data_IF_267538919847
#
_entry.id   IF_267538919847
#
_cell.length_a   1.000
_cell.length_b   1.000
_cell.length_c   1.000
_cell.angle_alpha   90.00
_cell.angle_beta   90.00
_cell.angle_gamma   90.00
#
_symmetry.space_group_name_H-M   'P 1'
#
loop_
_entity.id
_entity.type
_entity.pdbx_description
1 polymer ?
#
# COMPACT_ATOMS: atom_id res chain seq x y z
N UNK A 1 -4.54 -11.07 19.25
CA UNK A 1 -4.32 -9.92 19.37
C UNK A 1 -5.14 -9.16 18.16
N UNK A 2 -6.13 -8.10 18.41
CA UNK A 2 -7.08 -7.13 17.36
C UNK A 2 -5.62 -6.66 16.49
N UNK A 3 -5.70 -6.89 15.16
CA UNK A 3 -5.02 -5.50 14.48
C UNK A 3 -4.76 -4.34 14.53
N UNK A 4 -5.95 -3.28 15.18
CA UNK A 4 -5.22 -2.12 15.99
C UNK A 4 -4.63 -2.38 17.12
N UNK A 5 -4.72 -2.73 18.02
CA UNK A 5 -3.58 -2.97 18.85
C UNK A 5 -2.40 -3.16 18.78
N UNK A 6 -1.95 -4.05 17.52
CA UNK A 6 -0.82 -4.33 17.19
C UNK A 6 -0.35 -2.69 16.20
N UNK A 7 -0.99 -2.67 15.63
CA UNK A 7 -0.88 -1.09 15.10
C UNK A 7 -0.57 -0.18 16.23
N UNK A 8 -1.47 0.03 17.08
CA UNK A 8 -0.91 1.11 18.10
C UNK A 8 0.33 0.80 18.71
N UNK A 9 0.39 -0.11 19.14
CA UNK A 9 1.48 -0.70 19.70
C UNK A 9 2.70 -0.76 18.78
N UNK A 10 2.84 -0.69 17.35
CA UNK A 10 4.09 0.08 16.87
C UNK A 10 4.38 1.08 16.38
N UNK A 11 3.12 2.36 17.14
CA UNK A 11 3.31 3.59 17.18
C UNK A 11 2.46 4.13 16.12
N UNK A 12 1.68 3.48 15.69
CA UNK A 12 0.76 4.28 14.16
C UNK A 12 -0.28 4.65 14.91
N UNK A 13 -1.07 5.70 14.14
CA UNK A 13 -2.49 5.95 14.17
C UNK A 13 -3.32 5.82 13.77
N UNK A 14 -5.09 6.24 13.81
CA UNK A 14 -5.97 5.75 13.03
C UNK A 14 -6.78 7.35 12.42
N UNK A 15 -6.42 6.96 10.86
CA UNK A 15 -7.79 8.26 10.50
C UNK A 15 -9.15 7.63 10.74
N UNK A 16 -9.89 8.57 10.66
CA UNK A 16 -11.41 8.45 11.16
C UNK A 16 -12.33 8.51 9.74
N UNK A 17 -12.90 8.03 9.00
CA UNK A 17 -13.73 8.61 7.44
C UNK A 17 -14.72 9.15 8.15
N UNK A 18 -15.81 9.41 6.96
CA UNK A 18 -16.63 10.06 7.34
C UNK A 18 -18.03 8.76 8.11
N UNK A 19 -17.99 7.61 7.58
CA UNK A 19 -18.75 6.52 8.10
C UNK A 19 -18.36 5.79 9.38
N UNK A 20 -17.31 6.64 10.43
CA UNK A 20 -16.89 6.08 11.68
C UNK A 20 -15.84 5.15 11.11
N UNK A 21 -15.24 4.87 10.04
CA UNK A 21 -14.43 3.67 10.21
C UNK A 21 -13.02 4.19 10.15
N UNK A 22 -12.04 3.56 10.55
CA UNK A 22 -10.70 3.57 11.39
C UNK A 22 -9.60 2.86 9.80
N UNK A 23 -9.00 3.75 9.79
CA UNK A 23 -7.67 3.21 8.96
C UNK A 23 -6.81 3.37 9.07
N UNK A 24 -5.83 2.31 9.35
CA UNK A 24 -4.49 2.66 9.85
C UNK A 24 -3.17 3.88 9.32
N UNK A 25 -2.48 4.41 9.61
CA UNK A 25 -1.69 4.82 8.85
C UNK A 25 0.01 5.11 10.31
N UNK A 26 0.68 5.40 9.75
CA UNK A 26 2.33 6.25 10.24
C UNK A 26 2.98 7.03 9.57
N UNK A 27 2.46 7.94 9.98
CA UNK A 27 2.95 9.47 9.73
C UNK A 27 3.96 10.23 10.14
N UNK A 28 5.18 9.76 9.46
CA UNK A 28 6.74 10.28 9.70
C UNK A 28 6.98 12.02 9.78
N UNK A 29 7.87 12.55 11.16
CA UNK A 29 8.07 14.00 10.29
C UNK A 29 8.83 14.13 9.30
N UNK A 30 8.38 15.55 8.79
CA UNK A 30 9.01 16.00 7.54
C UNK A 30 10.60 16.15 8.31
N UNK A 31 11.99 16.33 7.73
CA UNK A 31 12.88 17.11 8.45
C UNK A 31 13.73 17.90 7.34
N UNK A 32 14.08 18.88 7.46
CA UNK A 32 14.98 20.00 6.34
C UNK A 32 16.72 19.97 7.11
N UNK A 33 17.09 19.92 6.07
CA UNK A 33 18.83 20.31 6.25
C UNK A 33 19.13 21.82 6.99
N UNK A 34 18.22 22.76 6.56
CA UNK A 34 18.04 24.06 6.89
C UNK A 34 16.54 24.56 6.39
N UNK A 35 16.16 26.07 7.11
CA UNK A 35 15.16 25.97 6.87
C UNK A 35 14.51 26.71 5.57
N UNK A 36 15.05 26.60 4.83
CA UNK A 36 14.70 26.35 3.29
C UNK A 36 15.57 25.24 2.68
N UNK A 37 16.23 24.53 3.11
CA UNK A 37 16.65 23.49 2.50
C UNK A 37 15.92 21.89 2.17
N UNK A 38 16.63 21.45 1.43
CA UNK A 38 16.12 20.02 1.38
C UNK A 38 15.44 19.05 2.28
N UNK A 39 14.15 18.61 1.88
CA UNK A 39 13.31 18.22 2.69
C UNK A 39 13.78 16.76 2.96
N UNK A 40 13.62 15.77 4.20
CA UNK A 40 14.16 14.67 3.56
C UNK A 40 13.19 13.70 4.81
N UNK A 41 13.00 12.43 4.91
CA UNK A 41 12.18 11.65 5.98
C UNK A 41 13.27 10.50 6.72
N UNK A 42 13.56 10.22 7.82
CA UNK A 42 14.25 9.57 8.61
C UNK A 42 13.38 8.42 8.99
N UNK A 43 11.96 8.25 8.59
CA UNK A 43 11.05 7.05 8.90
C UNK A 43 9.93 6.84 7.61
N UNK A 44 9.60 5.35 7.46
CA UNK A 44 8.57 5.45 6.68
C UNK A 44 7.31 5.70 7.22
N UNK A 45 6.71 6.23 5.83
CA UNK A 45 4.67 6.33 5.90
C UNK A 45 4.20 5.46 5.14
N UNK A 46 3.12 5.40 6.04
CA UNK A 46 1.89 4.22 5.40
C UNK A 46 0.71 4.22 5.54
N UNK A 47 0.03 4.52 4.85
CA UNK A 47 -2.03 4.65 5.10
C UNK A 47 -2.54 3.17 4.36
N UNK A 48 -3.60 2.43 4.89
CA UNK A 48 -4.38 1.57 4.54
C UNK A 48 -5.15 2.61 3.79
N UNK A 49 -5.32 2.27 2.34
CA UNK A 49 -6.02 3.76 1.41
C UNK A 49 -7.50 2.75 1.06
N UNK A 50 -7.51 1.43 1.42
CA UNK A 50 -8.50 0.61 0.66
C UNK A 50 -8.35 -0.89 1.20
N UNK A 51 -9.58 -1.65 1.36
CA UNK A 51 -9.90 -2.83 1.88
C UNK A 51 -11.17 -3.60 1.79
N UNK A 52 -11.03 -4.90 1.58
CA UNK A 52 -12.21 -5.53 1.63
C UNK A 52 -13.50 -4.85 2.51
N UNK A 53 -14.50 -4.09 2.39
CA UNK A 53 -15.23 -3.02 3.04
C UNK A 53 -16.65 -4.09 2.50
N UNK A 54 -17.01 -4.97 1.78
CA UNK A 54 -18.34 -5.09 2.10
C UNK A 54 -18.54 -6.55 1.22
N UNK A 55 -18.93 -7.33 1.70
CA UNK A 55 -19.02 -8.82 1.27
C UNK A 55 -20.81 -9.28 1.24
N UNK A 56 -21.33 -9.35 0.13
CA UNK A 56 -22.94 -10.17 -0.19
C UNK A 56 -22.98 -11.23 0.34
N UNK A 57 -23.30 -12.30 1.56
CA UNK A 57 -23.49 -13.45 1.63
C UNK A 57 -25.05 -13.52 0.65
N UNK A 58 -25.69 -12.85 1.12
CA UNK A 58 -27.45 -12.68 0.80
C UNK A 58 -27.57 -12.92 -0.70
N UNK A 59 -26.52 -12.51 -1.68
CA UNK A 59 -26.53 -12.29 -2.84
C UNK A 59 -26.42 -14.10 -3.37
N UNK A 60 -25.75 -15.02 -2.61
CA UNK A 60 -25.63 -16.20 -2.65
C UNK A 60 -27.14 -17.16 -2.77
N UNK A 61 -28.54 -16.66 -1.75
CA UNK A 61 -29.54 -16.81 -1.78
C UNK A 61 -30.43 -18.16 -2.35
N UNK A 62 -30.03 -17.35 -3.82
CA UNK A 62 -30.54 -18.27 -4.87
C UNK A 62 -30.13 -18.86 -5.69
N UNK A 63 -28.48 -19.21 -5.08
CA UNK A 63 -28.09 -20.40 -5.73
C UNK A 63 -27.98 -21.38 -4.68
N UNK A 64 -28.17 -20.99 -3.05
CA UNK A 64 -28.46 -22.06 -2.14
C UNK A 64 -30.03 -22.52 -2.05
N UNK A 65 -30.71 -21.87 -2.45
CA UNK A 65 -32.07 -22.29 -2.58
C UNK A 65 -32.77 -23.07 -3.51
N UNK A 66 -31.43 -23.52 -5.21
CA UNK A 66 -31.40 -24.18 -5.81
C UNK A 66 -31.44 -25.92 -5.50
N UNK A 67 -30.95 -26.22 -4.15
CA UNK A 67 -30.69 -27.70 -3.94
C UNK A 67 -32.19 -28.14 -2.59
N UNK A 68 -32.14 -28.96 -2.52
CA UNK A 68 -33.23 -30.01 -1.88
C UNK A 68 -32.85 -29.27 -0.40
N UNK A 69 -34.40 -29.19 0.00
CA UNK A 69 -34.69 -28.71 1.46
C UNK A 69 -33.87 -29.67 2.33
N UNK A 70 -33.86 -30.86 2.25
CA UNK A 70 -33.14 -31.63 2.94
C UNK A 70 -31.81 -31.29 3.75
N UNK A 71 -31.02 -30.51 2.48
CA UNK A 71 -30.08 -29.79 3.03
C UNK A 71 -29.54 -28.79 4.23
N UNK A 72 -30.94 -27.86 3.70
CA UNK A 72 -30.94 -27.07 4.52
C UNK A 72 -29.69 -25.80 4.04
N UNK A 73 -29.67 -25.37 2.97
CA UNK A 73 -28.68 -24.63 2.79
C UNK A 73 -28.46 -23.29 2.47
N UNK A 74 -30.04 -22.89 2.15
CA UNK A 74 -30.42 -21.35 2.40
C UNK A 74 -30.38 -20.70 3.90
N UNK A 75 -30.56 -21.51 4.56
CA UNK A 75 -30.01 -20.95 6.16
C UNK A 75 -28.71 -20.64 6.19
N UNK A 76 -27.81 -20.71 5.35
CA UNK A 76 -26.45 -20.35 5.29
C UNK A 76 -26.13 -18.51 5.35
N UNK A 77 -27.57 -18.19 4.65
CA UNK A 77 -27.62 -16.70 4.62
C UNK A 77 -28.13 -16.24 5.48
N UNK A 78 -28.51 -17.02 6.29
CA UNK A 78 -29.55 -16.38 7.56
C UNK A 78 -28.55 -16.46 8.80
N UNK A 79 -27.25 -16.83 8.84
CA UNK A 79 -25.91 -16.48 9.95
C UNK A 79 -26.17 -15.58 10.45
N UNK A 80 -26.36 -14.83 11.97
CA UNK A 80 -26.46 -14.26 12.68
C UNK A 80 -25.41 -12.99 13.02
N UNK A 81 -24.73 -12.92 12.23
CA UNK A 81 -23.56 -12.05 11.79
C UNK A 81 -22.86 -11.28 12.72
N UNK A 82 -21.47 -11.58 13.19
CA UNK A 82 -20.08 -11.01 13.52
C UNK A 82 -18.90 -10.90 13.65
N UNK A 83 -18.54 -11.49 12.31
CA UNK A 83 -17.50 -11.38 11.67
C UNK A 83 -17.33 -9.85 11.02
N UNK A 84 -15.76 -9.70 10.63
CA UNK A 84 -15.45 -8.17 9.62
C UNK A 84 -15.63 -9.10 8.18
N UNK A 85 -15.57 -7.76 6.99
CA UNK A 85 -15.81 -8.73 5.98
C UNK A 85 -14.64 -9.21 5.44
N UNK A 86 -13.45 -8.96 6.02
CA UNK A 86 -12.34 -9.70 5.83
C UNK A 86 -12.43 -11.36 6.14
N UNK A 87 -12.60 -11.81 7.37
CA UNK A 87 -12.89 -12.65 7.97
C UNK A 87 -14.23 -13.73 7.12
N UNK A 88 -15.40 -12.44 7.04
CA UNK A 88 -16.55 -12.99 5.77
C UNK A 88 -15.97 -13.52 5.03
N UNK A 89 -15.32 -12.97 4.12
CA UNK A 89 -15.17 -13.44 2.63
C UNK A 89 -14.19 -14.67 2.74
N UNK A 90 -13.13 -14.86 3.70
CA UNK A 90 -12.45 -15.96 3.32
C UNK A 90 -12.98 -16.73 4.51
N UNK A 91 -14.00 -16.87 4.88
CA UNK A 91 -14.66 -18.16 5.71
C UNK A 91 -15.99 -18.47 4.67
N UNK A 92 -16.61 -17.57 3.59
CA UNK A 92 -17.08 -17.93 2.74
C UNK A 92 -16.70 -18.95 1.76
N UNK A 93 -14.97 -18.14 1.40
CA UNK A 93 -14.41 -18.94 0.07
C UNK A 93 -14.43 -20.28 0.41
N UNK A 94 -13.67 -20.72 1.56
CA UNK A 94 -13.26 -22.08 1.89
C UNK A 94 -14.68 -23.21 2.24
N UNK A 95 -15.72 -22.36 2.50
CA UNK A 95 -16.59 -23.50 2.71
C UNK A 95 -17.82 -23.44 1.34
N UNK A 96 -17.24 -22.72 0.84
CA UNK A 96 -17.57 -23.29 -1.21
C UNK A 96 -17.29 -24.24 -1.74
N UNK A 97 -15.55 -24.37 -1.14
CA UNK A 97 -14.95 -25.63 -1.99
C UNK A 97 -15.56 -26.83 -1.09
N UNK A 98 -16.06 -26.84 -0.25
CA UNK A 98 -17.09 -28.08 0.66
C UNK A 98 -18.45 -28.35 0.52
N UNK A 99 -19.30 -27.78 0.03
CA UNK A 99 -20.41 -27.22 -0.17
C UNK A 99 -21.11 -27.22 1.44
N UNK A 100 -19.80 -26.90 2.84
CA UNK A 100 -20.10 -26.44 3.75
C UNK A 100 -21.29 -25.66 4.18
N UNK A 101 -22.67 -25.61 3.21
CA UNK A 101 -23.32 -24.79 3.72
C UNK A 101 -24.81 -24.64 4.57
N UNK A 102 -24.93 -26.65 4.56
CA UNK A 102 -25.93 -26.95 5.78
C UNK A 102 -25.83 -27.62 7.32
N UNK A 103 -26.33 -27.76 8.09
CA UNK A 103 -26.61 -27.97 9.74
C UNK A 103 -25.40 -27.73 10.23
N UNK A 104 -24.87 -28.98 9.35
CA UNK A 104 -23.32 -28.88 10.24
C UNK A 104 -22.20 -28.09 9.82
N UNK A 105 -22.07 -27.12 9.28
CA UNK A 105 -21.36 -25.91 9.49
C UNK A 105 -20.63 -25.44 10.19
N UNK A 106 -19.62 -24.49 9.80
CA UNK A 106 -19.39 -23.64 11.06
C UNK A 106 -20.20 -22.55 10.97
N UNK A 107 -20.63 -21.81 11.84
CA UNK A 107 -21.44 -20.76 12.22
C UNK A 107 -20.46 -19.54 12.25
N UNK A 108 -21.44 -18.19 11.35
CA UNK A 108 -20.55 -16.79 12.08
C UNK A 108 -20.65 -16.40 13.41
N UNK A 109 -19.91 -17.32 14.71
CA UNK A 109 -19.91 -17.08 15.65
C UNK A 109 -18.32 -17.09 16.15
N UNK A 110 -18.10 -15.86 16.85
CA UNK A 110 -16.48 -15.68 17.05
C UNK A 110 -15.70 -16.67 17.35
N UNK A 111 -16.36 -17.63 18.13
CA UNK A 111 -15.62 -19.25 18.54
C UNK A 111 -15.43 -19.82 17.26
N UNK A 112 -16.62 -20.01 15.95
CA UNK A 112 -16.75 -20.67 15.64
C UNK A 112 -15.47 -20.40 14.47
N UNK A 113 -15.77 -19.15 14.07
CA UNK A 113 -14.99 -18.07 13.07
C UNK A 113 -13.07 -18.79 13.63
N UNK A 114 -13.03 -18.01 14.31
CA UNK A 114 -11.47 -18.21 15.21
C UNK A 114 -10.97 -19.62 14.79
N UNK A 115 -11.95 -20.83 15.17
CA UNK A 115 -11.42 -22.00 15.11
C UNK A 115 -11.10 -22.52 13.24
N UNK A 116 -12.06 -21.89 12.72
CA UNK A 116 -11.91 -22.30 11.53
C UNK A 116 -10.89 -21.45 10.58
N UNK A 117 -10.48 -20.51 10.97
CA UNK A 117 -9.57 -19.63 10.60
C UNK A 117 -8.45 -20.08 10.99
N UNK A 118 -8.11 -20.82 12.49
CA UNK A 118 -6.97 -21.58 12.88
C UNK A 118 -6.84 -22.90 11.91
N UNK A 119 -7.89 -23.88 12.12
CA UNK A 119 -8.03 -24.56 11.20
C UNK A 119 -7.04 -24.48 9.46
N UNK A 120 -7.76 -23.47 8.73
CA UNK A 120 -6.94 -23.29 7.51
C UNK A 120 -6.53 -22.77 7.55
N UNK A 121 -5.52 -22.06 8.78
CA UNK A 121 -3.86 -21.73 8.65
C UNK A 121 -3.14 -23.35 8.58
N UNK A 122 -4.04 -24.13 9.53
CA UNK A 122 -3.16 -25.55 9.90
C UNK A 122 -2.93 -26.65 8.78
N UNK A 123 -4.12 -26.68 8.52
CA UNK A 123 -4.35 -27.15 7.06
C UNK A 123 -3.36 -26.50 5.54
N UNK A 124 -3.20 -25.49 5.63
CA UNK A 124 -2.39 -24.95 4.38
C UNK A 124 -3.31 -24.19 3.67
N UNK A 125 -4.69 -24.17 3.48
CA UNK A 125 -5.38 -23.83 2.50
C UNK A 125 -5.67 -22.79 2.45
N UNK A 126 -4.44 -22.27 1.80
CA UNK A 126 -3.55 -20.50 1.47
C UNK A 126 -4.58 -20.07 0.59
N UNK A 127 -5.08 -20.94 -0.68
CA UNK A 127 -6.09 -19.79 -1.56
C UNK A 127 -7.42 -19.22 -0.88
N UNK A 128 -7.89 -19.42 -0.06
CA UNK A 128 -8.62 -18.76 0.61
C UNK A 128 -8.58 -17.73 1.19
N UNK A 129 -6.74 -17.54 1.57
CA UNK A 129 -6.75 -16.16 2.06
C UNK A 129 -6.45 -14.88 1.28
N UNK A 130 -6.48 -15.53 0.00
CA UNK A 130 -5.79 -14.71 -1.38
C UNK A 130 -7.19 -13.51 -1.74
N UNK A 131 -8.64 -13.86 -1.13
CA UNK A 131 -9.57 -13.33 -1.07
C UNK A 131 -9.43 -11.88 -0.81
N UNK A 132 -9.34 -11.65 0.35
CA UNK A 132 -9.70 -10.34 0.90
C UNK A 132 -8.83 -9.32 -0.38
N UNK A 133 -8.54 -8.43 -0.03
CA UNK A 133 -7.37 -7.13 -0.27
C UNK A 133 -7.20 -6.55 0.59
N UNK A 134 -6.11 -5.47 0.33
CA UNK A 134 -5.59 -4.51 1.27
C UNK A 134 -4.66 -3.46 0.32
N UNK A 135 -5.27 -1.91 -0.02
CA UNK A 135 -4.27 -1.29 -0.67
C UNK A 135 -3.62 0.02 0.31
N UNK A 136 -2.29 -0.40 0.31
CA UNK A 136 -1.26 0.67 0.68
C UNK A 136 -0.64 1.39 0.45
N UNK A 137 -0.73 2.70 0.61
CA UNK A 137 -0.09 4.18 0.26
C UNK A 137 1.13 4.11 1.13
N UNK A 138 2.44 4.30 0.32
CA UNK A 138 3.46 3.57 1.33
C UNK A 138 4.08 5.15 0.31
N UNK A 139 4.84 5.88 1.68
CA UNK A 139 5.97 6.77 0.79
C UNK A 139 7.55 6.88 2.02
N UNK A 140 7.72 7.83 2.07
CA UNK A 140 9.35 7.64 3.03
C UNK A 140 9.79 6.72 2.72
N UNK A 141 10.32 5.66 2.09
CA UNK A 141 10.51 4.75 1.43
C UNK A 141 12.13 5.34 0.26
N UNK A 142 12.70 4.57 0.35
CA UNK A 142 13.90 5.06 -0.56
C UNK A 142 14.00 4.16 -2.44
N UNK A 143 14.19 4.36 -3.08
CA UNK A 143 14.31 3.86 -4.29
C UNK A 143 14.93 2.70 -4.23
N UNK A 144 15.93 2.30 -3.35
CA UNK A 144 16.28 0.90 -3.24
C UNK A 144 15.53 -0.21 -2.57
N UNK A 145 14.51 0.46 -1.65
CA UNK A 145 13.76 -0.70 -0.52
C UNK A 145 12.42 -0.61 -2.10
N UNK A 146 12.03 0.30 -2.42
CA UNK A 146 11.15 -0.22 -3.37
C UNK A 146 11.60 -0.79 -4.82
N UNK A 147 12.89 -0.72 -5.09
CA UNK A 147 13.00 -1.73 -5.90
C UNK A 147 13.22 -3.48 -5.08
N UNK A 148 13.36 -3.53 -3.85
CA UNK A 148 13.04 -5.11 -3.81
C UNK A 148 11.73 -5.14 -3.64
N UNK A 149 10.86 -4.20 -3.00
CA UNK A 149 9.66 -4.24 -3.09
C UNK A 149 8.82 -4.98 -4.50
N UNK A 150 9.16 -4.18 -5.22
CA UNK A 150 8.61 -4.55 -6.76
C UNK A 150 9.15 -6.19 -7.30
N UNK A 151 9.55 -7.04 -6.62
CA UNK A 151 10.38 -8.48 -6.56
C UNK A 151 8.55 -9.29 -6.07
N UNK A 152 8.19 -8.80 -5.28
CA UNK A 152 6.77 -9.45 -5.14
C UNK A 152 6.01 -9.39 -5.62
N UNK A 153 6.04 -10.25 -7.15
CA UNK A 153 4.89 -10.14 -8.01
C UNK A 153 3.51 -10.52 -7.38
N UNK A 154 3.48 -10.92 -6.56
CA UNK A 154 1.65 -10.84 -5.92
C UNK A 154 1.17 -9.84 -5.50
N UNK A 155 1.80 -8.69 -5.32
CA UNK A 155 1.29 -7.54 -5.12
C UNK A 155 1.04 -7.46 -6.48
N UNK A 156 -0.09 -6.98 -7.13
CA UNK A 156 -1.00 -6.79 -7.80
C UNK A 156 -0.60 -5.01 -8.36
N UNK A 157 0.29 -5.25 -9.57
CA UNK A 157 -0.19 -3.48 -10.22
C UNK A 157 0.75 -2.32 -8.96
N UNK A 158 1.66 -2.49 -8.60
CA UNK A 158 2.64 -1.34 -8.05
C UNK A 158 2.14 0.07 -8.69
N UNK A 159 1.80 0.69 -8.66
CA UNK A 159 1.96 2.35 -8.88
C UNK A 159 2.60 3.32 -8.18
N UNK A 160 3.82 3.14 -8.94
CA UNK A 160 5.05 4.32 -8.25
C UNK A 160 5.06 5.52 -8.42
N UNK A 161 5.50 6.75 -7.56
CA UNK A 161 5.48 7.82 -8.27
C UNK A 161 6.90 7.93 -9.25
N UNK A 162 6.54 8.28 -10.71
CA UNK A 162 7.36 8.83 -11.12
C UNK A 162 8.40 9.88 -11.63
N UNK A 163 10.07 9.74 -11.41
CA UNK A 163 10.85 10.40 -11.24
C UNK A 163 10.79 11.36 -13.03
N UNK A 164 10.12 10.37 -13.93
CA UNK A 164 10.51 11.26 -15.59
C UNK A 164 8.82 12.33 -14.97
N UNK A 165 8.46 12.52 -14.57
CA UNK A 165 6.93 13.01 -14.74
C UNK A 165 6.61 14.10 -13.89
N UNK A 166 7.18 13.96 -12.24
CA UNK A 166 7.36 14.82 -11.30
C UNK A 166 8.22 15.74 -11.21
N UNK A 167 7.75 16.89 -10.38
CA UNK A 167 8.51 18.23 -10.51
C UNK A 167 9.62 18.19 -9.42
N UNK A 168 10.73 18.61 -9.79
CA UNK A 168 12.11 18.33 -8.64
C UNK A 168 11.88 19.61 -7.25
N UNK A 169 10.74 20.28 -7.03
CA UNK A 169 10.52 20.64 -5.69
C UNK A 169 9.82 19.38 -5.03
N UNK A 170 9.20 18.31 -5.64
CA UNK A 170 8.74 16.84 -4.80
C UNK A 170 9.48 16.26 -4.52
N UNK A 171 10.45 16.48 -4.96
CA UNK A 171 12.43 15.44 -4.44
C UNK A 171 12.73 15.44 -3.18
N UNK A 172 12.45 14.16 -2.38
CA UNK A 172 12.47 13.56 -0.61
C UNK A 172 13.82 12.81 -1.12
N UNK A 173 14.49 12.95 0.26
CA UNK A 173 15.51 11.69 0.33
C UNK A 173 14.85 11.00 1.55
N UNK A 174 15.29 9.85 1.88
CA UNK A 174 15.04 9.18 2.64
C UNK A 174 16.59 9.04 3.98
N UNK A 175 16.75 9.05 5.03
CA UNK A 175 17.71 8.68 5.82
C UNK A 175 17.82 7.45 6.35
N UNK A 176 18.84 6.81 6.34
CA UNK A 176 19.05 5.40 7.04
C UNK A 176 19.08 5.30 8.35
N UNK A 177 18.63 4.24 8.97
CA UNK A 177 18.12 4.19 10.03
C UNK A 177 19.84 4.34 10.84
N UNK A 178 21.15 3.81 10.33
CA UNK A 178 22.49 3.43 10.70
C UNK A 178 22.85 5.36 10.31
N UNK A 179 22.49 5.87 9.98
CA UNK A 179 23.03 7.05 10.07
C UNK A 179 22.54 8.23 11.28
N UNK A 180 21.30 7.94 11.58
CA UNK A 180 20.88 8.90 12.70
C UNK A 180 20.92 9.22 13.50
N UNK A 181 21.39 8.13 14.20
CA UNK A 181 22.36 8.19 15.30
C UNK A 181 23.70 8.10 15.74
N UNK A 182 23.95 8.61 14.65
CA UNK A 182 25.66 8.93 14.22
C UNK A 182 25.99 10.19 13.54
N UNK A 183 25.99 11.55 14.18
CA UNK A 183 26.29 12.34 13.58
C UNK A 183 27.16 13.01 12.35
N UNK A 184 28.65 11.88 12.63
CA UNK A 184 29.31 12.25 11.33
C UNK A 184 28.54 11.78 9.74
N UNK A 185 28.16 10.29 9.95
CA UNK A 185 27.26 9.65 8.65
C UNK A 185 25.67 10.64 8.66
N UNK A 186 24.92 11.68 9.52
CA UNK A 186 23.84 12.23 9.10
C UNK A 186 24.55 13.22 8.85
N UNK A 187 25.39 14.20 8.71
CA UNK A 187 26.19 15.39 8.03
C UNK A 187 26.41 15.09 7.02
N UNK A 188 27.40 13.72 6.56
CA UNK A 188 27.13 13.29 5.10
C UNK A 188 26.47 13.41 4.70
N UNK A 189 24.92 12.68 5.23
CA UNK A 189 24.19 12.30 4.36
C UNK A 189 23.18 13.90 4.18
N UNK A 190 22.95 14.61 4.80
CA UNK A 190 22.51 16.08 4.72
C UNK A 190 23.55 16.62 3.51
N UNK A 191 24.80 16.78 3.85
CA UNK A 191 25.44 17.62 2.92
C UNK A 191 25.40 16.66 1.23
N UNK A 192 25.60 15.61 1.07
CA UNK A 192 25.02 14.90 -0.20
C UNK A 192 23.63 15.34 -0.71
N UNK A 193 22.62 15.11 0.00
CA UNK A 193 21.21 15.32 -0.84
C UNK A 193 21.34 16.82 -1.23
N UNK A 194 22.05 17.82 -0.66
CA UNK A 194 21.79 19.31 -1.04
C UNK A 194 22.53 18.81 -2.14
N UNK A 195 23.61 18.82 -2.21
CA UNK A 195 24.75 18.79 -3.50
C UNK A 195 23.55 17.76 -4.80
N UNK A 196 23.36 16.78 -4.46
CA UNK A 196 22.25 15.68 -5.79
C UNK A 196 21.21 16.83 -5.42
N UNK A 197 20.08 17.63 -5.08
CA UNK A 197 19.56 18.37 -5.11
C UNK A 197 19.61 19.33 -6.43
N UNK A 198 20.75 20.24 -5.77
CA UNK A 198 21.07 21.20 -6.37
C UNK A 198 21.81 20.72 -8.04
N UNK A 199 22.52 19.42 -8.42
CA UNK A 199 23.05 19.15 -9.38
C UNK A 199 21.62 18.81 -10.24
N UNK A 200 21.20 18.04 -9.48
CA UNK A 200 19.88 17.41 -10.20
C UNK A 200 18.98 18.90 -11.40
N UNK A 201 18.74 19.62 -10.41
CA UNK A 201 18.25 21.05 -10.77
C UNK A 201 19.11 21.90 -12.21
N UNK A 202 20.37 21.81 -11.98
CA UNK A 202 21.70 22.02 -12.80
C UNK A 202 21.17 21.78 -13.84
N UNK A 203 21.23 20.05 -14.28
CA UNK A 203 21.09 19.42 -15.16
C UNK A 203 19.79 19.83 -15.84
N UNK A 204 18.84 19.80 -15.29
CA UNK A 204 17.34 20.50 -15.60
C UNK A 204 17.49 21.05 -16.53
N UNK A 205 18.02 22.44 -16.20
CA UNK A 205 18.28 23.80 -16.58
C UNK A 205 19.26 23.34 -18.07
N UNK A 206 20.20 22.78 -17.76
CA UNK A 206 21.28 22.36 -18.93
C UNK A 206 20.66 21.92 -20.16
N UNK A 207 19.68 20.59 -19.45
CA UNK A 207 19.36 19.96 -20.72
C UNK A 207 18.37 20.42 -21.21
N UNK A 208 17.61 21.01 -20.28
CA UNK A 208 16.53 22.41 -21.37
C UNK A 208 17.25 23.18 -22.41
N UNK A 209 18.06 24.10 -21.82
CA UNK A 209 18.89 24.67 -23.28
C UNK A 209 19.34 23.83 -24.08
N UNK A 210 19.86 22.89 -23.72
CA UNK A 210 20.89 21.95 -25.43
C UNK A 210 19.54 21.42 -25.77
N UNK A 211 18.03 21.24 -25.26
CA UNK A 211 16.96 20.64 -26.29
C UNK A 211 16.56 21.50 -26.63
N UNK A 212 16.16 22.88 -26.54
CA UNK A 212 15.80 24.26 -26.57
C UNK A 212 16.69 24.59 -28.23
N UNK A 213 18.41 24.61 -28.32
CA UNK A 213 18.97 24.94 -29.27
C UNK A 213 18.97 23.67 -30.13
N UNK A 214 18.82 22.65 -29.66
CA UNK A 214 19.56 21.86 -30.51
C UNK A 214 18.63 20.64 -31.46
N UNK A 215 17.73 20.66 -30.74
CA UNK A 215 16.09 20.04 -31.21
C UNK A 215 14.77 20.70 -31.27
N UNK A 216 14.80 21.34 -32.82
CA UNK A 216 13.30 22.15 -32.80
C UNK A 216 12.14 21.49 -32.37
N UNK A 217 12.00 20.54 -32.66
CA UNK A 217 10.81 19.49 -32.78
C UNK A 217 10.30 19.33 -30.69
N UNK A 218 11.71 19.54 -29.96
CA UNK A 218 11.40 20.16 -28.59
C UNK A 218 10.87 21.10 -28.59
N UNK A 219 10.88 22.15 -29.20
CA UNK A 219 10.59 23.70 -29.06
C UNK A 219 8.57 23.50 -29.07
N UNK A 220 8.10 22.01 -30.27
CA UNK A 220 6.63 21.81 -30.38
C UNK A 220 5.99 20.90 -29.49
N UNK A 221 6.82 20.60 -28.09
CA UNK A 221 6.72 19.21 -27.62
C UNK A 221 5.44 20.30 -26.23
N UNK A 222 4.86 19.62 -25.57
CA UNK A 222 4.12 20.14 -25.13
C UNK A 222 5.09 20.18 -22.82
N UNK A 223 4.44 20.64 -22.31
CA UNK A 223 5.09 20.78 -20.97
C UNK A 223 5.32 19.79 -20.50
N UNK A 224 4.69 18.77 -20.58
CA UNK A 224 5.00 17.43 -20.18
C UNK A 224 6.00 16.76 -20.47
N UNK A 225 6.20 16.74 -22.07
CA UNK A 225 6.92 16.47 -22.55
C UNK A 225 8.45 16.57 -22.59
N UNK A 226 8.07 18.21 -22.62
CA UNK A 226 9.85 18.38 -22.31
C UNK A 226 10.34 18.25 -20.73
N UNK A 227 9.62 18.29 -19.76
CA UNK A 227 9.56 17.97 -18.42
C UNK A 227 9.66 16.46 -17.89
N UNK A 228 9.69 15.46 -19.09
CA UNK A 228 9.70 14.19 -19.39
C UNK A 228 11.02 13.98 -19.48
N UNK A 229 11.10 14.73 -20.85
CA UNK A 229 12.61 14.88 -21.46
C UNK A 229 14.06 15.11 -20.49
N UNK A 230 13.77 15.81 -20.15
CA UNK A 230 14.49 16.85 -18.89
C UNK A 230 15.09 15.89 -17.79
N UNK A 231 13.60 15.41 -17.21
CA UNK A 231 13.39 14.96 -15.69
C UNK A 231 14.44 13.43 -15.70
N UNK A 232 14.15 12.51 -16.74
CA UNK A 232 14.48 11.48 -17.52
C UNK A 232 15.85 11.09 -17.43
N UNK A 233 16.47 11.60 -17.98
CA UNK A 233 17.93 11.94 -17.90
C UNK A 233 18.50 12.60 -16.91
N UNK A 234 18.53 13.70 -16.04
CA UNK A 234 18.29 14.54 -14.84
C UNK A 234 18.84 13.80 -14.11
N UNK A 235 17.65 13.00 -13.50
CA UNK A 235 17.58 11.81 -12.48
C UNK A 235 18.48 11.34 -12.02
N UNK A 236 19.80 10.91 -13.02
CA UNK A 236 20.81 10.03 -13.39
C UNK A 236 21.75 9.86 -12.07
N UNK A 237 21.62 11.44 -11.09
CA UNK A 237 22.71 11.82 -10.09
C UNK A 237 21.70 11.37 -8.97
N UNK A 238 20.28 11.05 -8.91
CA UNK A 238 19.39 10.48 -7.87
C UNK A 238 19.54 9.25 -7.20
#
# INVERSE_FOLDING_TARGET
MRAEKLFEGLGGDFYVDSSGRKWPRFTPKVYRTSEKGVKYLQEPGLVASAKTITVEVEALRPFLSGFDDEYAFEQYADDPHWLNETEAIVKMAGQACYASYGSGRTKNTEEDCKKYLKNIKEQKHGSVIEHPNVTLFIYGVSRSLTHELVRHRIVDGPSQLSQRYVDGKILRFVERPEYQNYLPLHNMFERWIEMSEAEYEERRQVLNNYFTASHPEFKEMSATEKRKAQNQAARACL
#
